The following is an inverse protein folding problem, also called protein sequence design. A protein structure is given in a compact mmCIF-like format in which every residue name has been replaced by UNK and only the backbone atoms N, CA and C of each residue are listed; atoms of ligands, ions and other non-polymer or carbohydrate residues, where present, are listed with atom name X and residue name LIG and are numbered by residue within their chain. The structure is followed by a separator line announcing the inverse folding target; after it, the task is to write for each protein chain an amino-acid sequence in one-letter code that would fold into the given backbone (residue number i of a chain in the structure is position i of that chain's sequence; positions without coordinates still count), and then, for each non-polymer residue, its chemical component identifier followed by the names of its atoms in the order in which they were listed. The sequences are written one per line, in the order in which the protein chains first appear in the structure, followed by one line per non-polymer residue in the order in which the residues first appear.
data_IF_597079099434
#
_entry.id   IF_597079099434
#
_cell.length_a   1.000
_cell.length_b   1.000
_cell.length_c   1.000
_cell.angle_alpha   90.00
_cell.angle_beta   90.00
_cell.angle_gamma   90.00
#
_symmetry.space_group_name_H-M   'P 1'
#
loop_
_entity.id
_entity.type
_entity.pdbx_description
1 polymer ?
#
# COMPACT_ATOMS: atom_id res chain seq x y z
N UNK A 1 17.18 -59.26 3.64
CA UNK A 1 16.36 -58.02 3.23
C UNK A 1 15.77 -57.12 3.91
N UNK A 2 16.62 -56.03 4.13
CA UNK A 2 16.18 -54.80 4.54
C UNK A 2 15.37 -53.98 3.82
N UNK A 3 14.09 -53.77 4.72
CA UNK A 3 13.15 -52.59 3.93
C UNK A 3 13.58 -51.34 4.57
N UNK A 4 14.11 -50.82 3.61
CA UNK A 4 14.14 -49.37 3.70
C UNK A 4 13.22 -48.27 3.34
N UNK A 5 12.52 -47.93 4.77
CA UNK A 5 11.04 -46.98 5.49
C UNK A 5 11.43 -45.62 4.18
N UNK A 6 10.67 -46.38 3.13
CA UNK A 6 9.69 -44.77 2.21
C UNK A 6 9.25 -44.43 3.19
N UNK A 7 9.43 -43.03 4.04
CA UNK A 7 8.77 -42.13 4.80
C UNK A 7 8.62 -40.87 5.33
N UNK A 8 10.30 -40.56 4.43
CA UNK A 8 10.88 -39.61 5.41
C UNK A 8 11.28 -38.38 4.53
N UNK A 9 10.86 -38.60 2.70
CA UNK A 9 11.26 -37.58 1.67
C UNK A 9 10.29 -36.83 0.92
N UNK A 10 9.38 -36.86 2.13
CA UNK A 10 8.34 -35.50 1.50
C UNK A 10 7.86 -34.68 2.68
N UNK A 11 9.24 -34.06 2.76
CA UNK A 11 9.04 -32.55 4.05
C UNK A 11 10.37 -32.19 3.37
N UNK A 12 11.09 -31.93 2.61
CA UNK A 12 12.26 -31.30 2.06
C UNK A 12 12.47 -30.75 0.54
N UNK A 13 11.18 -30.53 -0.20
CA UNK A 13 10.67 -30.22 -1.40
C UNK A 13 9.34 -29.01 -1.71
N UNK A 14 9.36 -28.90 -0.57
CA UNK A 14 8.70 -27.32 -0.21
C UNK A 14 9.72 -26.08 0.52
N UNK A 15 10.87 -25.94 0.04
CA UNK A 15 11.67 -24.92 -0.03
C UNK A 15 11.35 -24.51 -1.29
N UNK A 16 10.06 -23.38 -1.22
CA UNK A 16 9.44 -23.03 -2.57
C UNK A 16 10.87 -21.26 -2.38
N UNK A 17 11.10 -21.20 -3.57
CA UNK A 17 11.76 -20.45 -3.77
C UNK A 17 11.00 -19.58 -3.48
N UNK A 18 11.05 -18.31 -2.53
CA UNK A 18 10.31 -17.19 -2.41
C UNK A 18 11.63 -16.37 -2.72
N UNK A 19 11.61 -15.61 -3.66
CA UNK A 19 12.55 -14.77 -4.11
C UNK A 19 12.84 -13.72 -2.88
N UNK A 20 13.64 -13.85 -2.03
CA UNK A 20 14.03 -13.06 -1.62
C UNK A 20 14.36 -11.52 -1.83
N UNK A 21 14.11 -10.38 -1.62
CA UNK A 21 13.75 -9.28 -2.20
C UNK A 21 14.70 -8.34 -1.78
N UNK A 22 16.03 -8.52 -2.95
CA UNK A 22 16.93 -7.94 -2.53
C UNK A 22 16.90 -6.17 -2.84
N UNK A 23 17.02 -5.36 -1.63
CA UNK A 23 16.86 -4.26 -1.55
C UNK A 23 17.34 -3.32 -3.24
N UNK A 24 16.96 -2.15 -3.55
CA UNK A 24 17.69 -1.28 -4.13
C UNK A 24 18.56 -0.83 -3.52
N UNK A 25 20.06 -1.20 -4.58
CA UNK A 25 21.51 -0.77 -4.04
C UNK A 25 21.56 0.87 -4.95
N UNK A 26 21.15 0.88 -6.46
CA UNK A 26 21.37 1.84 -7.00
C UNK A 26 20.42 2.48 -7.59
N UNK A 27 19.85 4.14 -8.23
CA UNK A 27 18.70 4.34 -8.73
C UNK A 27 18.35 3.72 -10.07
N UNK A 28 19.34 3.18 -10.89
CA UNK A 28 19.26 2.10 -11.93
C UNK A 28 18.27 1.15 -11.52
N UNK A 29 18.83 0.19 -10.24
CA UNK A 29 17.65 -0.81 -9.97
C UNK A 29 16.14 -0.78 -10.19
N UNK A 30 16.48 0.43 -9.17
CA UNK A 30 14.62 1.16 -8.96
C UNK A 30 13.74 1.79 -10.28
N UNK A 31 15.02 2.92 -10.47
CA UNK A 31 13.97 4.13 -11.73
C UNK A 31 14.96 3.36 -13.33
N UNK A 32 14.19 3.88 -14.49
CA UNK A 32 14.82 4.19 -15.65
C UNK A 32 15.66 5.46 -16.30
N UNK A 33 16.66 5.33 -15.54
CA UNK A 33 17.28 6.36 -15.52
C UNK A 33 17.74 6.94 -16.98
N UNK A 34 17.22 6.67 -18.30
CA UNK A 34 17.50 7.16 -19.57
C UNK A 34 15.79 7.84 -19.98
N UNK A 35 16.06 9.05 -20.96
CA UNK A 35 14.63 9.21 -21.73
C UNK A 35 14.02 7.78 -22.51
N UNK A 36 12.71 8.34 -22.13
CA UNK A 36 11.21 7.41 -21.92
C UNK A 36 10.33 8.11 -23.71
N UNK A 37 10.84 7.55 -24.83
CA UNK A 37 10.29 8.52 -26.11
C UNK A 37 10.53 10.00 -25.94
N UNK A 38 9.30 10.61 -25.65
CA UNK A 38 9.79 12.30 -26.09
C UNK A 38 9.65 12.69 -24.80
N UNK A 39 9.76 11.86 -22.97
CA UNK A 39 9.71 11.91 -21.71
C UNK A 39 11.52 12.18 -21.61
N UNK A 40 11.88 13.19 -21.30
CA UNK A 40 13.24 13.37 -20.30
C UNK A 40 13.47 13.02 -19.04
N UNK A 41 14.55 12.60 -19.11
CA UNK A 41 14.93 12.00 -17.22
C UNK A 41 14.80 13.33 -16.46
N UNK A 42 14.75 13.51 -15.15
CA UNK A 42 15.19 14.49 -14.74
C UNK A 42 16.22 14.14 -13.34
N UNK A 43 17.40 13.54 -13.70
CA UNK A 43 18.89 13.20 -13.04
C UNK A 43 18.48 14.00 -11.43
N UNK A 44 18.65 14.82 -11.56
CA UNK A 44 18.53 16.00 -10.29
C UNK A 44 17.23 16.16 -9.32
N UNK A 45 16.03 15.23 -10.05
CA UNK A 45 15.28 15.09 -8.95
C UNK A 45 15.02 13.60 -8.79
N UNK A 46 15.85 12.81 -9.03
CA UNK A 46 15.84 11.32 -8.77
C UNK A 46 16.38 11.16 -7.34
N UNK A 47 15.61 10.87 -6.03
CA UNK A 47 16.21 10.52 -5.53
C UNK A 47 15.81 9.03 -4.76
N UNK A 48 16.79 8.29 -3.55
CA UNK A 48 16.94 7.15 -3.40
C UNK A 48 16.20 7.17 -1.71
N UNK A 49 15.49 6.86 -1.10
CA UNK A 49 15.46 6.63 0.13
C UNK A 49 16.28 5.86 0.62
N UNK A 50 16.60 5.90 1.92
CA UNK A 50 17.95 5.07 3.21
C UNK A 50 16.87 4.14 3.03
N UNK A 51 17.42 2.60 3.06
CA UNK A 51 17.11 1.07 2.78
C UNK A 51 17.36 0.43 4.46
N UNK A 52 16.71 -0.04 5.04
CA UNK A 52 16.84 -1.46 5.73
C UNK A 52 16.25 -1.14 6.84
N UNK A 53 14.28 -1.59 7.18
CA UNK A 53 13.89 -1.45 8.41
C UNK A 53 12.74 -1.86 7.96
N UNK A 54 11.94 -3.20 9.00
CA UNK A 54 10.85 -3.48 9.00
C UNK A 54 9.96 -2.92 9.44
N UNK A 55 8.46 -2.98 8.62
CA UNK A 55 6.94 -2.47 8.85
C UNK A 55 6.57 -0.69 8.34
N UNK A 56 6.55 -0.52 7.17
CA UNK A 56 5.65 0.25 6.35
C UNK A 56 4.05 0.15 6.10
N UNK A 57 3.70 -0.68 6.28
CA UNK A 57 2.52 -0.98 5.75
C UNK A 57 0.89 -0.27 6.32
N UNK A 58 1.24 0.54 7.24
CA UNK A 58 -0.18 1.00 7.75
C UNK A 58 0.30 2.15 8.43
N UNK A 59 0.50 3.26 7.49
CA UNK A 59 -0.20 4.58 7.80
C UNK A 59 0.51 5.22 8.90
N UNK A 60 2.26 5.49 8.98
CA UNK A 60 3.40 5.70 9.27
C UNK A 60 3.62 6.19 11.10
N UNK A 61 4.40 5.36 11.37
CA UNK A 61 4.81 5.92 12.50
C UNK A 61 6.34 5.83 13.01
N UNK A 62 7.27 6.89 12.31
CA UNK A 62 8.23 7.47 13.66
C UNK A 62 9.40 6.32 14.31
N UNK A 63 10.25 6.68 13.55
CA UNK A 63 11.87 6.04 13.78
C UNK A 63 12.56 4.54 13.14
N UNK A 64 11.19 3.86 12.68
CA UNK A 64 12.12 2.51 11.93
C UNK A 64 11.56 1.89 10.37
N UNK A 65 11.10 3.81 9.40
CA UNK A 65 10.93 3.00 8.19
C UNK A 65 12.07 3.66 7.28
N UNK A 66 12.16 2.46 6.76
CA UNK A 66 13.31 2.46 5.48
C UNK A 66 12.60 2.01 4.30
N UNK A 67 11.26 1.82 3.79
CA UNK A 67 11.16 1.47 2.38
C UNK A 67 12.01 1.73 1.71
N UNK A 68 12.19 0.97 0.10
CA UNK A 68 13.37 2.11 -0.43
C UNK A 68 12.45 2.74 -1.15
N UNK A 69 12.01 4.12 -1.05
CA UNK A 69 11.49 5.08 -2.17
C UNK A 69 12.58 5.34 -3.12
N UNK A 70 12.35 4.73 -4.28
CA UNK A 70 13.02 5.77 -5.52
C UNK A 70 11.60 6.80 -5.88
N UNK A 71 12.38 7.63 -6.09
CA UNK A 71 11.30 8.85 -6.79
C UNK A 71 12.38 9.63 -7.86
N UNK A 72 11.42 9.60 -8.92
CA UNK A 72 12.13 9.91 -10.50
C UNK A 72 11.62 11.15 -11.43
N UNK A 73 11.73 12.00 -12.15
CA UNK A 73 10.76 13.00 -12.90
C UNK A 73 11.24 12.87 -14.26
N UNK A 74 10.15 12.78 -15.23
CA UNK A 74 10.32 12.79 -16.96
C UNK A 74 9.34 14.12 -16.87
N UNK A 75 9.93 14.53 -18.02
CA UNK A 75 8.88 15.56 -19.05
C UNK A 75 9.59 15.55 -20.80
N UNK A 76 8.03 15.76 -21.36
CA UNK A 76 8.48 16.27 -22.53
C UNK A 76 9.28 17.65 -23.02
N UNK A 77 9.75 18.39 -22.13
CA UNK A 77 10.32 19.92 -22.14
C UNK A 77 11.24 20.19 -23.28
N UNK A 78 12.04 19.30 -23.88
CA UNK A 78 12.67 19.23 -25.14
C UNK A 78 12.29 19.82 -26.35
N UNK A 79 10.89 18.51 -26.52
CA UNK A 79 10.22 19.32 -27.69
C UNK A 79 9.30 20.40 -27.80
N UNK A 80 8.94 21.36 -26.35
CA UNK A 80 8.35 22.55 -26.56
C UNK A 80 9.08 23.66 -25.93
N UNK A 81 10.18 23.40 -26.32
CA UNK A 81 11.73 24.23 -25.98
C UNK A 81 11.08 25.28 -26.65
N UNK A 82 11.38 26.37 -26.63
CA UNK A 82 11.04 27.61 -27.31
C UNK A 82 9.80 27.95 -27.97
N UNK A 83 9.15 27.67 -27.45
CA UNK A 83 7.67 27.98 -27.49
C UNK A 83 7.25 29.01 -26.37
N UNK A 84 6.14 29.86 -26.85
CA UNK A 84 5.62 31.17 -25.71
C UNK A 84 5.71 30.10 -24.57
N UNK A 85 5.74 31.35 -23.41
CA UNK A 85 5.06 30.27 -21.86
C UNK A 85 4.00 29.86 -21.26
N UNK A 86 3.26 30.33 -22.26
CA UNK A 86 1.86 30.04 -22.36
C UNK A 86 1.16 29.03 -22.86
N UNK A 87 2.14 28.30 -23.81
CA UNK A 87 1.74 27.28 -24.71
C UNK A 87 2.73 26.23 -24.35
N UNK A 88 3.74 26.79 -23.37
CA UNK A 88 4.48 25.30 -22.78
C UNK A 88 3.95 25.04 -21.68
N UNK A 89 3.16 25.83 -20.88
CA UNK A 89 2.24 25.15 -19.64
C UNK A 89 0.90 24.60 -20.17
N UNK A 90 0.34 25.24 -20.79
CA UNK A 90 -0.76 24.37 -21.68
C UNK A 90 0.33 23.08 -22.24
N UNK A 91 1.28 22.64 -23.25
CA UNK A 91 1.95 21.35 -24.04
C UNK A 91 2.94 20.46 -22.84
N UNK A 92 2.72 20.78 -21.17
CA UNK A 92 3.75 20.19 -20.75
C UNK A 92 3.65 19.43 -20.02
N UNK A 93 3.66 18.14 -20.81
CA UNK A 93 3.64 16.97 -19.33
C UNK A 93 4.67 16.80 -18.56
N UNK A 94 4.85 16.93 -17.23
CA UNK A 94 5.56 16.59 -16.03
C UNK A 94 5.09 14.84 -15.72
N UNK A 95 5.80 14.26 -15.21
CA UNK A 95 5.63 12.47 -14.99
C UNK A 95 6.01 12.06 -13.62
N UNK A 96 5.81 11.73 -12.69
CA UNK A 96 6.05 11.92 -11.14
C UNK A 96 6.40 10.17 -11.24
N UNK A 97 7.54 9.61 -10.85
CA UNK A 97 7.30 7.86 -10.43
C UNK A 97 7.89 8.15 -8.94
N UNK A 98 7.20 7.17 -8.57
CA UNK A 98 7.26 6.56 -7.19
C UNK A 98 7.47 5.34 -7.19
N UNK A 99 8.76 4.61 -6.64
CA UNK A 99 8.67 3.63 -6.46
C UNK A 99 8.59 3.01 -4.95
N UNK A 100 8.19 2.08 -4.08
CA UNK A 100 8.38 1.80 -2.56
C UNK A 100 8.41 0.35 -2.58
N UNK A 101 9.65 -0.19 -1.85
CA UNK A 101 10.52 -1.37 -1.99
C UNK A 101 10.39 -1.97 -0.70
N UNK A 102 9.23 -2.88 -0.31
CA UNK A 102 8.56 -3.56 1.19
C UNK A 102 9.79 -4.62 1.70
N UNK A 103 10.47 -4.77 2.82
CA UNK A 103 11.03 -6.15 3.42
C UNK A 103 10.18 -7.19 3.91
N UNK A 104 9.89 -8.29 2.55
CA UNK A 104 9.66 -8.89 3.49
C UNK A 104 7.91 -9.08 3.40
N UNK A 105 7.64 -10.70 3.42
CA UNK A 105 6.49 -11.47 3.66
C UNK A 105 5.13 -10.93 4.13
N UNK A 106 5.81 -10.04 5.15
CA UNK A 106 4.61 -10.21 6.64
C UNK A 106 3.48 -9.07 5.63
N UNK A 107 4.44 -8.20 5.06
CA UNK A 107 3.61 -7.50 4.29
C UNK A 107 2.69 -7.22 2.88
N UNK A 108 3.24 -8.42 2.60
CA UNK A 108 2.62 -9.15 1.25
C UNK A 108 1.34 -8.98 1.29
N UNK A 109 0.40 -9.73 2.69
CA UNK A 109 -0.74 -9.52 2.55
C UNK A 109 -1.91 -8.78 2.34
N UNK A 110 -1.23 -7.40 2.62
CA UNK A 110 -1.80 -5.76 2.83
C UNK A 110 -1.24 -5.43 1.36
N UNK A 111 -0.46 -5.75 0.63
CA UNK A 111 -0.29 -4.96 -0.70
C UNK A 111 -1.14 -4.81 -1.36
N UNK A 112 -1.78 -5.92 -1.47
CA UNK A 112 -3.27 -5.21 -2.99
C UNK A 112 -4.14 -4.12 -1.80
N UNK A 113 -4.45 -4.69 -0.26
CA UNK A 113 -5.41 -3.73 0.30
C UNK A 113 -4.88 -2.00 0.26
N UNK A 114 -3.61 -1.77 0.39
CA UNK A 114 -2.97 -0.61 0.29
C UNK A 114 -2.65 0.03 -0.94
N UNK A 115 -2.57 -0.87 -2.31
CA UNK A 115 -2.98 0.03 -3.67
C UNK A 115 -3.83 0.17 -3.69
N UNK A 116 -4.98 -0.88 -3.96
CA UNK A 116 -6.71 -0.18 -3.79
C UNK A 116 -7.11 0.50 -3.01
N UNK A 117 -6.50 0.90 -1.55
CA UNK A 117 -7.42 2.00 -1.07
C UNK A 117 -7.19 3.22 -1.59
N UNK A 118 -6.13 3.57 -2.05
CA UNK A 118 -5.80 4.90 -2.57
C UNK A 118 -6.93 4.93 -4.30
N UNK A 119 -7.59 4.10 -4.58
CA UNK A 119 -8.58 4.24 -5.72
C UNK A 119 -9.84 4.53 -5.32
N UNK A 120 -10.17 3.85 -4.04
CA UNK A 120 -11.30 3.75 -3.31
C UNK A 120 -11.27 5.43 -3.06
N UNK A 121 -12.87 5.64 -3.39
CA UNK A 121 -12.84 7.35 -3.14
C UNK A 121 -13.95 7.09 -1.91
N UNK A 122 -14.08 7.70 -0.66
CA UNK A 122 -15.19 8.07 0.36
C UNK A 122 -14.06 8.18 1.51
N UNK A 123 -15.47 8.83 3.11
CA UNK A 123 -15.06 9.18 4.03
C UNK A 123 -15.05 7.82 4.90
N UNK A 124 -14.61 7.07 5.54
CA UNK A 124 -14.15 5.78 5.99
C UNK A 124 -15.10 5.14 4.75
N UNK A 125 -15.31 3.51 4.60
CA UNK A 125 -15.57 2.82 3.61
C UNK A 125 -16.88 3.24 3.42
N UNK A 126 -17.37 4.35 3.45
CA UNK A 126 -19.04 4.38 3.44
C UNK A 126 -20.01 4.65 2.50
N UNK A 127 -18.95 5.42 1.58
CA UNK A 127 -19.39 5.29 0.02
C UNK A 127 -18.46 5.13 -0.79
N UNK A 128 -17.88 4.13 -0.90
CA UNK A 128 -16.38 3.76 -1.76
C UNK A 128 -16.76 3.22 -2.95
N UNK A 129 -16.52 4.62 -3.62
CA UNK A 129 -16.21 3.86 -5.18
C UNK A 129 -15.77 2.58 -5.10
N UNK A 130 -16.01 1.97 -6.16
CA UNK A 130 -15.13 0.77 -7.00
C UNK A 130 -13.47 0.81 -7.35
N UNK A 131 -12.63 0.48 -7.25
CA UNK A 131 -11.38 0.92 -7.51
C UNK A 131 -11.44 1.02 -8.96
N UNK A 132 -10.37 1.20 -9.43
CA UNK A 132 -10.43 1.37 -11.29
C UNK A 132 -9.56 0.37 -11.32
N UNK A 133 -9.78 -0.42 -12.29
CA UNK A 133 -8.91 -1.33 -12.94
C UNK A 133 -8.57 -0.97 -14.49
N UNK A 134 -7.08 -0.52 -15.37
CA UNK A 134 -7.03 -1.02 -16.59
C UNK A 134 -6.02 -2.13 -16.87
N UNK A 135 -6.63 -2.73 -17.95
CA UNK A 135 -5.71 -3.38 -18.31
C UNK A 135 -4.46 -3.20 -19.37
N UNK A 136 -3.29 -3.00 -19.41
CA UNK A 136 -2.05 -2.66 -20.30
C UNK A 136 -1.34 -3.26 -20.70
N UNK A 137 -1.53 -4.24 -21.85
CA UNK A 137 -0.59 -4.93 -22.85
C UNK A 137 -0.52 -6.24 -21.42
N UNK A 138 -1.76 -6.77 -21.18
CA UNK A 138 -1.73 -8.02 -20.08
C UNK A 138 -1.88 -7.91 -18.80
N UNK A 139 -0.98 -6.87 -18.20
CA UNK A 139 -0.94 -6.25 -17.16
C UNK A 139 -1.92 -5.35 -16.72
N UNK A 140 -2.80 -6.04 -15.34
CA UNK A 140 -3.53 -5.54 -14.49
C UNK A 140 -3.22 -4.35 -13.42
N UNK A 141 -3.53 -3.12 -13.80
CA UNK A 141 -3.30 -2.44 -12.95
C UNK A 141 -4.14 -0.94 -12.11
N UNK A 142 -3.73 -0.47 -11.20
CA UNK A 142 -5.14 0.38 -10.77
C UNK A 142 -4.61 1.59 -11.51
N UNK A 143 -5.93 2.60 -11.62
CA UNK A 143 -5.69 3.94 -12.54
C UNK A 143 -6.77 4.69 -12.05
N UNK A 144 -5.96 5.76 -12.11
CA UNK A 144 -7.45 7.12 -11.62
C UNK A 144 -6.92 8.25 -12.50
N UNK A 145 -8.54 8.37 -13.37
CA UNK A 145 -8.24 9.76 -14.25
C UNK A 145 -8.55 11.04 -13.71
N UNK A 146 -8.25 11.17 -12.30
CA UNK A 146 -8.56 12.61 -11.78
C UNK A 146 -7.47 13.26 -11.53
N UNK A 147 -7.38 14.33 -11.96
CA UNK A 147 -6.38 15.62 -11.83
C UNK A 147 -5.18 15.03 -12.79
N UNK A 148 -5.50 14.45 -14.00
CA UNK A 148 -4.81 13.55 -15.04
C UNK A 148 -3.85 12.92 -14.78
N UNK A 149 -4.53 11.79 -14.07
CA UNK A 149 -3.82 10.34 -14.25
C UNK A 149 -3.11 10.08 -13.28
N UNK A 150 -3.31 9.15 -12.15
CA UNK A 150 -2.04 8.33 -11.28
C UNK A 150 -2.53 6.77 -11.71
N UNK A 151 -1.50 5.79 -11.92
CA UNK A 151 -1.35 4.66 -12.32
C UNK A 151 -0.59 4.03 -11.13
N UNK A 152 -1.43 2.94 -10.63
CA UNK A 152 -0.70 2.24 -9.52
C UNK A 152 -0.46 0.62 -9.49
N UNK A 153 0.88 0.08 -9.15
CA UNK A 153 0.76 -1.82 -9.50
C UNK A 153 1.14 -2.32 -8.52
N UNK A 154 1.18 -3.50 -8.25
CA UNK A 154 2.26 -4.51 -7.50
C UNK A 154 3.22 -5.30 -8.18
N UNK A 155 4.55 -5.29 -8.47
CA UNK A 155 5.05 -6.40 -8.64
C UNK A 155 6.32 -6.99 -8.20
N UNK A 156 5.44 -8.48 -7.42
CA UNK A 156 6.34 -8.83 -6.09
C UNK A 156 6.28 -7.88 -5.32
N UNK A 157 7.52 -7.54 -4.04
CA UNK A 157 7.42 -6.72 -2.81
C UNK A 157 7.59 -5.02 -3.66
N UNK A 158 7.49 -4.86 -4.94
CA UNK A 158 7.17 -3.52 -5.22
C UNK A 158 5.91 -2.71 -5.43
N UNK A 159 5.79 -1.55 -4.92
CA UNK A 159 4.83 -0.52 -5.31
C UNK A 159 5.17 0.02 -6.35
N UNK A 160 5.11 0.39 -7.22
CA UNK A 160 5.36 1.27 -8.88
C UNK A 160 3.91 2.38 -8.54
N UNK A 161 4.13 3.37 -8.91
CA UNK A 161 3.59 4.59 -8.83
C UNK A 161 3.65 5.74 -9.76
N UNK A 162 2.82 6.19 -10.75
CA UNK A 162 3.36 6.84 -11.81
C UNK A 162 1.56 7.88 -11.61
N UNK A 163 2.64 9.32 -11.72
CA UNK A 163 1.30 10.07 -11.42
C UNK A 163 2.07 11.24 -12.51
N UNK A 164 0.58 11.70 -13.23
CA UNK A 164 1.09 12.86 -13.81
C UNK A 164 -0.31 13.90 -14.10
N UNK A 165 0.19 15.21 -13.98
CA UNK A 165 -0.73 16.22 -13.44
C UNK A 165 -1.71 17.27 -15.07
N UNK A 166 -2.49 17.00 -15.41
CA UNK A 166 -3.36 17.56 -15.92
C UNK A 166 -5.50 17.67 -15.44
N UNK A 167 -5.17 18.72 -15.05
CA UNK A 167 -6.41 19.16 -14.11
C UNK A 167 -7.65 19.31 -15.41
N UNK A 168 -7.51 19.60 -16.60
CA UNK A 168 -8.25 20.30 -17.58
C UNK A 168 -8.29 19.24 -18.67
N UNK A 169 -7.66 17.84 -18.66
CA UNK A 169 -8.17 16.72 -19.61
C UNK A 169 -7.54 17.31 -20.76
N UNK A 170 -6.54 18.00 -21.25
CA UNK A 170 -5.73 18.51 -22.40
C UNK A 170 -4.94 18.01 -23.19
N UNK A 171 -4.08 17.36 -21.88
CA UNK A 171 -2.57 16.66 -22.03
C UNK A 171 -2.93 14.83 -22.54
N UNK A 172 -1.92 14.58 -23.61
CA UNK A 172 -1.95 13.35 -23.47
C UNK A 172 -1.57 12.58 -22.21
N UNK A 173 -2.26 11.19 -22.45
CA UNK A 173 -1.24 10.56 -21.06
C UNK A 173 -0.24 9.90 -21.56
N UNK A 174 0.81 9.87 -20.52
CA UNK A 174 2.73 9.58 -20.92
C UNK A 174 2.49 7.92 -20.80
N UNK A 175 1.20 7.61 -21.81
CA UNK A 175 1.41 5.90 -21.57
C UNK A 175 3.07 5.18 -21.91
N UNK A 176 3.33 5.60 -23.02
CA UNK A 176 4.89 5.10 -22.95
C UNK A 176 5.85 5.24 -21.84
N UNK A 177 5.48 5.99 -21.05
CA UNK A 177 6.89 5.78 -19.13
C UNK A 177 5.70 4.63 -18.26
N UNK A 178 4.47 4.65 -18.66
CA UNK A 178 3.72 3.52 -18.22
C UNK A 178 4.72 2.29 -18.80
N UNK A 179 4.00 2.28 -19.95
CA UNK A 179 4.19 0.86 -20.84
C UNK A 179 5.96 0.44 -20.05
N UNK A 180 7.04 1.21 -20.95
CA UNK A 180 8.25 1.00 -20.01
C UNK A 180 8.43 0.57 -18.56
N UNK A 181 7.72 1.40 -17.87
CA UNK A 181 7.93 0.53 -16.31
C UNK A 181 7.34 -0.82 -15.89
N UNK A 182 6.40 -0.96 -16.84
CA UNK A 182 5.64 -2.09 -16.38
C UNK A 182 6.06 -3.12 -17.25
N UNK A 183 7.29 -3.15 -18.13
CA UNK A 183 8.10 -4.11 -18.35
C UNK A 183 9.41 -4.15 -17.68
N UNK A 184 9.80 -3.21 -16.77
CA UNK A 184 10.95 -3.72 -15.74
C UNK A 184 10.17 -3.94 -14.56
N UNK A 185 8.55 -3.43 -13.98
CA UNK A 185 8.26 -3.94 -13.01
C UNK A 185 6.73 -4.84 -13.30
N UNK A 186 6.79 -6.44 -14.20
CA UNK A 186 5.93 -6.42 -14.61
C UNK A 186 4.34 -6.26 -13.43
N UNK A 187 3.18 -6.68 -13.33
CA UNK A 187 2.00 -6.23 -12.35
C UNK A 187 1.88 -7.91 -12.32
N UNK A 188 2.05 -8.01 -10.87
CA UNK A 188 1.79 -9.27 -9.87
C UNK A 188 0.06 -8.82 -9.78
N UNK A 189 -0.50 -7.97 -10.01
CA UNK A 189 -1.86 -8.42 -10.07
C UNK A 189 -2.58 -9.00 -10.36
N UNK A 190 -3.74 -9.81 -9.64
CA UNK A 190 -4.66 -10.59 -10.38
C UNK A 190 -5.22 -10.55 -11.23
N UNK A 191 -6.38 -10.83 -12.11
CA UNK A 191 -7.35 -10.90 -12.67
C UNK A 191 -8.43 -10.33 -11.44
N UNK A 192 -9.08 -9.10 -11.33
CA UNK A 192 -9.83 -9.55 -9.85
C UNK A 192 -11.09 -8.68 -10.79
N UNK A 193 -12.50 -9.65 -10.34
CA UNK A 193 -13.64 -8.59 -10.62
C UNK A 193 -14.17 -7.59 -9.47
N UNK A 194 -14.44 -6.64 -10.00
CA UNK A 194 -14.71 -5.46 -8.68
C UNK A 194 -16.03 -5.97 -8.46
N UNK A 195 -16.58 -6.36 -7.52
CA UNK A 195 -18.25 -6.70 -7.37
C UNK A 195 -18.06 -6.54 -5.55
N UNK A 196 -20.05 -6.88 -5.37
CA UNK A 196 -20.05 -6.69 -4.13
C UNK A 196 -19.45 -7.61 -3.24
N UNK A 197 -19.12 -8.91 -3.78
CA UNK A 197 -18.03 -9.89 -3.22
C UNK A 197 -16.30 -9.62 -2.81
N UNK A 198 -16.07 -8.59 -3.75
CA UNK A 198 -14.51 -8.04 -3.36
C UNK A 198 -14.35 -7.30 -2.50
N UNK A 199 -15.77 -6.28 -2.52
CA UNK A 199 -16.09 -4.98 -1.42
C UNK A 199 -16.06 -6.10 -0.21
N UNK A 200 -17.02 -6.38 -0.01
CA UNK A 200 -16.74 -7.50 1.02
C UNK A 200 -15.60 -8.53 1.76
N UNK A 201 -15.18 -8.42 1.00
CA UNK A 201 -13.62 -9.42 1.68
C UNK A 201 -12.64 -8.10 1.25
N UNK A 202 -12.62 -6.98 1.04
CA UNK A 202 -11.71 -5.83 1.01
C UNK A 202 -11.78 -5.18 2.60
N UNK A 203 -12.93 -5.45 2.80
CA UNK A 203 -13.48 -4.32 4.15
C UNK A 203 -13.30 -5.45 5.68
N UNK A 204 -13.17 -6.76 5.14
CA UNK A 204 -13.07 -7.52 6.09
C UNK A 204 -11.32 -7.42 6.84
N UNK A 205 -10.84 -7.74 5.36
CA UNK A 205 -9.17 -7.07 5.14
C UNK A 205 -9.12 -5.91 6.12
N UNK A 206 -9.24 -4.77 5.82
CA UNK A 206 -9.32 -3.86 6.36
C UNK A 206 -9.37 -3.91 7.79
N UNK A 207 -10.61 -4.70 8.46
CA UNK A 207 -10.99 -4.87 9.83
C UNK A 207 -9.57 -6.00 10.70
N UNK A 208 -9.38 -6.94 9.79
CA UNK A 208 -8.41 -7.35 10.03
C UNK A 208 -7.19 -6.68 10.39
N UNK A 209 -6.75 -5.96 9.45
CA UNK A 209 -5.29 -5.25 9.31
C UNK A 209 -5.29 -4.30 10.87
N UNK A 210 -6.36 -3.86 10.55
CA UNK A 210 -6.50 -2.66 11.97
C UNK A 210 -6.04 -3.08 13.07
N UNK A 211 -6.24 -4.56 13.43
CA UNK A 211 -6.21 -5.11 14.58
C UNK A 211 -4.83 -5.48 14.64
N UNK A 212 -4.30 -6.03 13.29
CA UNK A 212 -2.64 -6.73 13.33
C UNK A 212 -1.59 -5.78 13.29
N UNK A 213 -2.04 -4.13 13.06
CA UNK A 213 -1.10 -3.17 13.40
C UNK A 213 -0.85 -2.74 14.79
N UNK A 214 -2.03 -2.66 15.64
CA UNK A 214 -1.72 -2.98 16.97
C UNK A 214 -0.93 -3.80 17.66
N UNK A 215 -0.87 -4.89 17.19
CA UNK A 215 0.05 -6.16 17.69
C UNK A 215 1.62 -5.42 16.70
N UNK A 216 2.23 -5.13 15.99
CA UNK A 216 2.98 -4.48 15.32
C UNK A 216 3.27 -2.86 15.98
N UNK A 217 2.43 -2.28 16.92
CA UNK A 217 2.89 -0.79 17.27
C UNK A 217 3.51 -1.38 19.17
N UNK A 218 2.89 -2.60 19.35
CA UNK A 218 3.51 -2.88 20.71
C UNK A 218 4.96 -3.85 20.72
N UNK A 219 4.69 -4.50 19.39
CA UNK A 219 6.11 -5.06 18.65
C UNK A 219 7.28 -4.20 19.08
N UNK A 220 7.26 -2.78 17.90
CA UNK A 220 8.08 -2.04 17.97
C UNK A 220 8.65 -1.07 19.50
N UNK A 221 7.78 -1.23 20.42
CA UNK A 221 7.37 -0.01 21.78
C UNK A 221 8.40 -1.51 22.35
N UNK A 222 8.40 -2.97 22.51
CA UNK A 222 9.05 -3.82 23.07
C UNK A 222 10.65 -4.11 22.97
N UNK A 223 10.56 -3.25 20.90
CA UNK A 223 12.17 -3.32 20.35
C UNK A 223 12.85 -2.27 20.77
N UNK A 224 12.15 -1.33 21.59
CA UNK A 224 12.47 0.12 21.84
C UNK A 224 12.82 0.64 20.79
N UNK A 225 12.22 0.95 19.29
CA UNK A 225 12.45 1.71 18.69
C UNK A 225 11.62 2.44 18.34
N UNK A 226 9.73 2.49 18.68
CA UNK A 226 8.94 3.63 19.18
C UNK A 226 8.91 3.91 20.41
N UNK A 227 8.47 5.35 20.75
CA UNK A 227 7.89 5.77 21.81
C UNK A 227 6.70 5.07 22.40
N UNK A 228 6.77 5.15 23.87
CA UNK A 228 5.07 4.58 24.25
C UNK A 228 3.89 5.73 23.87
N UNK A 229 4.11 6.87 24.37
CA UNK A 229 3.09 7.81 23.70
C UNK A 229 2.56 7.77 22.33
N UNK A 230 3.97 7.47 21.26
CA UNK A 230 3.21 7.22 20.11
C UNK A 230 2.83 5.70 19.98
N UNK A 231 2.92 5.00 20.55
CA UNK A 231 2.48 3.43 19.88
C UNK A 231 1.26 3.46 20.61
N UNK A 232 1.10 3.98 21.85
CA UNK A 232 -0.50 4.32 22.54
C UNK A 232 -1.30 4.61 21.71
N UNK A 233 -1.33 5.87 20.84
CA UNK A 233 -2.26 6.80 20.10
C UNK A 233 -2.32 6.13 18.96
N UNK A 234 -1.15 5.25 18.36
CA UNK A 234 -1.40 4.94 16.79
C UNK A 234 -2.32 3.45 17.32
N UNK A 235 -2.33 2.75 18.41
CA UNK A 235 -2.74 1.87 18.78
C UNK A 235 -4.50 2.32 18.72
N UNK A 236 -4.86 3.02 19.62
CA UNK A 236 -6.40 3.39 19.78
C UNK A 236 -6.41 3.88 18.56
N UNK A 237 -5.59 4.91 17.49
CA UNK A 237 -6.01 5.36 16.18
C UNK A 237 -6.73 4.11 15.35
N UNK A 238 -6.05 3.44 15.34
CA UNK A 238 -6.13 2.08 14.43
C UNK A 238 -7.72 1.37 15.17
N UNK A 239 -7.95 1.23 16.49
CA UNK A 239 -8.65 0.26 16.89
C UNK A 239 -9.69 1.08 16.69
N UNK A 240 -10.13 2.53 16.79
CA UNK A 240 -11.62 3.43 16.36
C UNK A 240 -11.71 3.62 15.31
N UNK A 241 -10.64 2.89 14.43
CA UNK A 241 -10.76 2.34 12.77
C UNK A 241 -11.49 1.54 12.97
N UNK A 242 -11.23 0.23 13.37
CA UNK A 242 -12.06 -1.09 13.65
C UNK A 242 -13.01 -0.70 14.09
N UNK A 243 -13.29 0.08 15.34
CA UNK A 243 -14.64 0.39 15.58
C UNK A 243 -15.77 0.90 14.86
N UNK A 244 -15.62 1.79 14.00
CA UNK A 244 -15.73 2.72 12.82
C UNK A 244 -16.65 0.94 11.94
N UNK A 245 -16.00 0.49 11.81
CA UNK A 245 -16.54 -0.56 10.63
C UNK A 245 -17.37 -1.52 11.43
N UNK A 246 -16.96 -2.06 12.86
CA UNK A 246 -17.89 -2.97 13.58
C UNK A 246 -19.42 -2.23 13.93
N UNK A 247 -19.07 -1.09 13.80
CA UNK A 247 -20.32 0.06 14.19
C UNK A 247 -21.37 -0.49 12.90
N UNK A 248 -20.61 0.41 11.49
CA UNK A 248 -21.41 0.45 10.47
C UNK A 248 -21.64 -0.87 9.64
N UNK A 249 -21.10 -1.86 9.48
CA UNK A 249 -21.09 -3.02 8.80
C UNK A 249 -21.46 -4.31 9.88
N UNK A 250 -21.30 -4.18 11.17
CA UNK A 250 -22.27 -5.33 11.84
C UNK A 250 -23.12 -4.64 12.96
N UNK A 251 -23.49 -3.04 13.25
CA UNK A 251 -24.48 -2.70 13.66
C UNK A 251 -24.37 -2.24 15.22
N UNK A 252 -22.91 -2.81 15.83
CA UNK A 252 -22.76 -2.57 17.03
C UNK A 252 -22.04 -1.47 17.13
N UNK A 253 -22.55 -1.00 18.07
CA UNK A 253 -22.55 0.84 18.75
C UNK A 253 -21.07 0.69 18.96
N UNK A 254 -20.11 1.92 18.57
CA UNK A 254 -18.77 1.96 19.14
C UNK A 254 -18.32 3.18 20.17
N UNK A 255 -19.38 3.95 20.40
CA UNK A 255 -19.50 4.97 21.45
C UNK A 255 -18.75 4.96 22.38
N UNK A 256 -19.11 4.02 23.28
CA UNK A 256 -18.81 3.64 24.70
C UNK A 256 -17.07 2.82 24.51
N UNK A 257 -17.15 1.94 23.80
CA UNK A 257 -15.54 1.73 23.68
C UNK A 257 -14.64 2.63 22.72
N UNK A 258 -15.02 3.52 22.37
CA UNK A 258 -14.10 4.91 21.59
C UNK A 258 -13.60 5.62 23.01
N UNK A 259 -15.14 6.02 23.58
CA UNK A 259 -15.03 6.85 24.71
C UNK A 259 -13.75 6.39 25.55
N UNK A 260 -13.97 5.06 26.16
CA UNK A 260 -12.90 4.19 26.96
C UNK A 260 -11.46 3.97 26.27
N UNK A 261 -11.57 3.51 24.95
CA UNK A 261 -9.79 4.30 24.46
C UNK A 261 -9.45 5.47 25.10
N UNK A 262 -10.24 6.68 24.31
CA UNK A 262 -9.83 7.83 24.57
C UNK A 262 -9.36 8.27 26.03
N UNK A 263 -10.10 7.36 27.27
CA UNK A 263 -10.15 7.60 28.97
C UNK A 263 -8.00 6.66 28.68
N UNK A 264 -8.32 5.60 28.29
CA UNK A 264 -6.93 5.20 28.48
C UNK A 264 -5.74 5.22 27.74
N UNK A 265 -6.17 6.00 26.83
CA UNK A 265 -4.91 7.21 26.13
C UNK A 265 -4.65 8.12 27.12
N UNK A 266 -5.62 9.03 27.30
CA UNK A 266 -5.51 9.90 28.17
C UNK A 266 -4.76 9.72 29.75
N UNK A 267 -5.08 8.32 30.42
CA UNK A 267 -4.01 8.06 31.69
C UNK A 267 -3.23 7.45 31.21
N UNK A 268 -2.57 6.84 29.92
CA UNK A 268 -1.37 6.08 29.37
C UNK A 268 -1.53 4.83 29.93
N UNK A 269 -2.76 4.43 30.36
CA UNK A 269 -3.19 3.16 30.45
C UNK A 269 -3.20 2.04 29.38
N UNK A 270 -1.84 1.98 28.99
CA UNK A 270 -1.20 0.46 27.86
C UNK A 270 -2.49 -0.93 28.34
N UNK A 271 -1.99 -1.42 29.78
CA UNK A 271 -3.04 -2.00 29.48
C UNK A 271 -3.87 -2.47 29.40
N UNK A 272 -4.98 -1.06 29.50
CA UNK A 272 -6.24 -1.10 29.42
C UNK A 272 -6.79 -1.57 28.19
N UNK A 273 -5.78 -0.49 27.00
CA UNK A 273 -5.50 -0.62 25.48
C UNK A 273 -5.50 -1.73 24.91
N UNK A 274 -4.47 -2.39 25.73
CA UNK A 274 -3.91 -4.30 25.11
C UNK A 274 -4.52 -4.91 25.67
N UNK A 275 -5.75 -4.60 26.87
CA UNK A 275 -7.29 -5.64 27.25
C UNK A 275 -8.04 -5.39 26.05
N UNK A 276 -8.19 -4.12 25.80
CA UNK A 276 -9.47 -4.06 24.79
C UNK A 276 -8.71 -4.37 23.16
N UNK A 277 -7.68 -4.16 23.05
CA UNK A 277 -7.30 -4.62 21.67
C UNK A 277 -7.48 -6.49 21.44
N UNK A 278 -6.79 -7.21 23.02
CA UNK A 278 -7.51 -8.37 22.77
C UNK A 278 -8.88 -8.83 22.41
N UNK A 279 -9.36 -8.51 23.29
CA UNK A 279 -11.49 -8.30 23.15
C UNK A 279 -11.37 -8.45 22.11
N UNK A 280 -11.01 -7.24 21.12
CA UNK A 280 -11.83 -6.99 19.51
C UNK A 280 -11.07 -7.51 18.43
N UNK A 281 -9.62 -8.40 18.77
CA UNK A 281 -9.07 -9.87 18.36
C UNK A 281 -10.25 -11.05 18.61
N UNK A 282 -10.51 -11.18 20.13
CA UNK A 282 -11.64 -12.09 20.20
C UNK A 282 -12.18 -12.02 19.35
N UNK A 283 -13.49 -10.97 19.14
CA UNK A 283 -15.12 -11.02 18.75
C UNK A 283 -14.51 -11.23 17.18
N UNK A 284 -13.71 -10.84 16.38
CA UNK A 284 -13.11 -10.17 14.87
C UNK A 284 -12.56 -12.22 14.72
N UNK A 285 -12.14 -12.82 15.09
CA UNK A 285 -12.04 -14.08 14.92
C UNK A 285 -13.27 -15.01 15.07
N UNK A 286 -14.35 -14.56 15.98
CA UNK A 286 -15.69 -15.39 15.81
C UNK A 286 -16.71 -14.48 14.64
N UNK A 287 -16.38 -13.13 14.04
CA UNK A 287 -17.44 -12.62 13.33
C UNK A 287 -16.74 -12.34 12.18
N UNK A 288 -15.71 -12.73 11.62
CA UNK A 288 -14.95 -12.54 10.24
C UNK A 288 -15.70 -13.20 9.21
N UNK A 289 -16.01 -13.98 9.45
CA UNK A 289 -16.64 -14.74 8.31
C UNK A 289 -18.46 -14.65 8.17
N UNK A 290 -18.67 -13.92 9.11
CA UNK A 290 -20.04 -13.35 8.74
C UNK A 290 -20.55 -12.55 8.15
N UNK A 291 -22.10 -12.47 7.86
CA UNK A 291 -22.48 -11.62 6.59
C UNK A 291 -22.06 -10.23 6.95
N UNK A 292 -22.13 -9.50 6.23
CA UNK A 292 -21.77 -7.60 6.84
C UNK A 292 -22.92 -7.28 6.03
N UNK A 293 -23.38 -5.71 6.57
CA UNK A 293 -24.58 -4.92 6.21
C UNK A 293 -23.63 -3.84 5.02
N UNK A 294 -23.56 -4.44 3.77
CA UNK A 294 -22.98 -3.46 2.27
C UNK A 294 -23.91 -2.27 1.70
#
# INVERSE_FOLDING_TARGET
MKVIKITTILALIIGIFLPDAKAFTNLTDCLITSDIGIYNYKSQRANMGKGSGVVGLAGHFGKDHDDTVCTGDYSNINQIRGLPVEEVRQKLVSVKIQLTQHSGSDSDKWLLHEVERGFRRGDYEENMTVARFRNIDGNNIFYSGLGGGTYRWISNYVIVSIEYIDLYKQKPEPIEVVRAYLAKFPSTIPALTIDKAHDEKWLKDEMERRLWLCDKWFYQLQLGKAEQKAVLQNTVDSMQVFLNYREKYYGIAAKDDKNLLSNYLMQNNGTGIKNKLKEYKGWWSVNKDKPINL
#
